data_IF_680617003502
#
_entry.id   IF_680617003502
#
_cell.length_a   1.000
_cell.length_b   1.000
_cell.length_c   1.000
_cell.angle_alpha   90.00
_cell.angle_beta   90.00
_cell.angle_gamma   90.00
#
_symmetry.space_group_name_H-M   'P 1'
#
loop_
_entity.id
_entity.type
_entity.pdbx_description
1 polymer ?
#
# COMPACT_ATOMS: atom_id res chain seq x y z
N UNK A 1 -21.11 -25.78 12.85
CA UNK A 1 -19.78 -25.46 13.68
C UNK A 1 -19.17 -24.16 12.69
N UNK A 2 -18.85 -25.22 11.38
CA UNK A 2 -18.23 -23.72 10.38
C UNK A 2 -18.97 -22.62 9.98
N UNK A 3 -20.38 -23.06 9.79
CA UNK A 3 -21.33 -21.87 9.75
C UNK A 3 -21.77 -20.71 10.72
N UNK A 4 -21.27 -20.78 11.75
CA UNK A 4 -21.58 -19.88 12.89
C UNK A 4 -20.05 -18.88 12.55
N UNK A 5 -19.59 -19.73 12.66
CA UNK A 5 -18.16 -19.00 12.62
C UNK A 5 -17.66 -18.06 11.44
N UNK A 6 -18.39 -18.46 10.63
CA UNK A 6 -18.41 -17.43 8.87
C UNK A 6 -19.56 -16.32 9.17
N UNK A 7 -20.48 -16.90 9.98
CA UNK A 7 -21.39 -15.67 10.04
C UNK A 7 -20.96 -14.72 10.89
N UNK A 8 -20.02 -14.87 12.56
CA UNK A 8 -19.43 -14.22 13.27
C UNK A 8 -18.72 -13.51 12.49
N UNK A 9 -17.56 -13.44 11.64
CA UNK A 9 -16.53 -13.19 10.72
C UNK A 9 -16.81 -12.27 9.94
N UNK A 10 -18.11 -11.88 9.27
CA UNK A 10 -18.62 -11.54 8.78
C UNK A 10 -19.31 -10.27 8.74
N UNK A 11 -19.81 -10.65 10.27
CA UNK A 11 -20.19 -9.11 11.02
C UNK A 11 -19.35 -8.76 11.65
N UNK A 12 -18.42 -9.71 12.18
CA UNK A 12 -16.81 -8.82 12.65
C UNK A 12 -16.65 -7.72 11.31
N UNK A 13 -16.47 -8.53 10.16
CA UNK A 13 -16.00 -7.47 8.84
C UNK A 13 -16.24 -6.48 8.39
N UNK A 14 -17.82 -6.68 8.99
CA UNK A 14 -19.19 -5.20 8.60
C UNK A 14 -18.67 -4.24 9.54
N UNK A 15 -18.56 -4.55 10.88
CA UNK A 15 -18.90 -3.60 11.81
C UNK A 15 -17.17 -2.85 11.94
N UNK A 16 -16.52 -3.39 11.57
CA UNK A 16 -14.83 -3.09 11.49
C UNK A 16 -15.23 -2.04 9.64
N UNK A 17 -15.72 -2.66 8.87
CA UNK A 17 -16.19 -1.57 7.58
C UNK A 17 -16.50 -0.19 7.92
N UNK A 18 -17.58 -0.36 8.64
CA UNK A 18 -18.54 0.92 8.91
C UNK A 18 -17.89 1.37 10.04
N UNK A 19 -17.41 1.86 10.94
CA UNK A 19 -15.98 1.94 11.53
C UNK A 19 -15.06 2.82 11.10
N UNK A 20 -14.39 2.11 10.23
CA UNK A 20 -13.53 2.56 9.51
C UNK A 20 -13.78 3.75 8.44
N UNK A 21 -15.26 3.62 7.46
CA UNK A 21 -15.63 4.43 6.85
C UNK A 21 -15.35 5.70 6.54
N UNK A 22 -15.64 6.27 7.90
CA UNK A 22 -14.86 7.68 7.85
C UNK A 22 -13.91 7.71 7.70
N UNK A 23 -12.64 7.68 8.33
CA UNK A 23 -11.49 7.69 8.27
C UNK A 23 -10.89 7.59 6.49
N UNK A 24 -11.91 6.72 6.00
CA UNK A 24 -11.01 6.12 4.51
C UNK A 24 -11.72 6.88 3.76
N UNK A 25 -12.65 8.29 4.34
CA UNK A 25 -13.71 9.30 3.68
C UNK A 25 -12.55 10.70 3.45
N UNK A 26 -12.19 10.88 4.57
CA UNK A 26 -11.02 11.79 5.44
C UNK A 26 -9.89 11.45 4.77
N UNK A 27 -9.28 10.61 4.72
CA UNK A 27 -7.67 9.66 3.82
C UNK A 27 -7.74 10.21 2.20
N UNK A 28 -8.58 10.02 2.06
CA UNK A 28 -9.37 10.30 0.47
C UNK A 28 -8.85 11.97 -0.15
N UNK A 29 -10.20 12.26 0.72
CA UNK A 29 -9.56 13.56 0.75
C UNK A 29 -8.59 14.56 1.41
N UNK A 30 -7.91 14.27 2.02
CA UNK A 30 -6.32 14.29 2.24
C UNK A 30 -5.02 14.27 1.49
N UNK A 31 -5.60 13.17 0.55
CA UNK A 31 -4.82 12.40 -0.48
C UNK A 31 -5.02 13.68 -1.57
N UNK A 32 -6.24 13.67 -2.03
CA UNK A 32 -6.80 14.87 -3.16
C UNK A 32 -5.78 16.22 -2.75
N UNK A 33 -6.25 16.38 -1.42
CA UNK A 33 -5.85 17.83 -1.35
C UNK A 33 -4.09 18.11 -1.18
N UNK A 34 -3.67 16.79 -0.68
CA UNK A 34 -1.65 16.37 -1.03
C UNK A 34 -1.48 16.47 -2.32
N UNK A 35 -1.66 15.53 -3.08
CA UNK A 35 -1.55 15.19 -4.29
C UNK A 35 -2.14 16.27 -5.69
N UNK A 36 -3.49 15.98 -5.45
CA UNK A 36 -4.62 16.79 -6.54
C UNK A 36 -4.34 17.92 -6.76
N UNK A 37 -4.02 18.78 -5.97
CA UNK A 37 -4.26 20.00 -5.43
C UNK A 37 -5.53 20.86 -4.96
N UNK A 38 -6.55 19.59 -5.10
CA UNK A 38 -8.07 20.00 -4.47
C UNK A 38 -7.62 20.98 -3.51
N UNK A 39 -7.40 21.93 -3.18
CA UNK A 39 -7.33 22.69 -2.04
C UNK A 39 -8.95 23.36 -1.74
N UNK A 40 -9.51 24.00 -2.52
CA UNK A 40 -10.74 24.79 -2.36
C UNK A 40 -11.70 23.89 -2.63
N UNK A 41 -12.61 23.87 -1.63
CA UNK A 41 -13.68 23.99 -1.14
C UNK A 41 -14.82 24.19 -2.57
N UNK A 42 -15.79 23.01 -3.15
CA UNK A 42 -15.94 23.48 -4.46
C UNK A 42 -16.76 24.78 -4.94
N UNK A 43 -17.85 24.78 -3.44
CA UNK A 43 -18.77 25.75 -3.31
C UNK A 43 -17.70 27.07 -3.74
N UNK A 44 -16.62 27.48 -3.12
CA UNK A 44 -15.88 28.54 -2.97
C UNK A 44 -15.31 28.32 -4.36
N UNK A 45 -15.14 27.41 -5.10
CA UNK A 45 -14.61 27.53 -6.29
C UNK A 45 -15.25 27.94 -7.10
N UNK A 46 -16.73 27.29 -7.28
CA UNK A 46 -17.93 27.64 -8.11
C UNK A 46 -18.06 29.35 -7.87
N UNK A 47 -17.90 29.62 -6.88
CA UNK A 47 -18.55 31.03 -6.16
C UNK A 47 -16.94 32.05 -6.78
N UNK A 48 -16.18 31.74 -6.66
CA UNK A 48 -15.07 32.44 -7.64
C UNK A 48 -15.05 32.77 -8.69
N UNK A 49 -15.07 31.05 -9.61
CA UNK A 49 -15.57 31.07 -11.31
C UNK A 49 -16.61 32.01 -11.35
N UNK A 50 -17.62 32.26 -11.04
CA UNK A 50 -18.80 33.22 -11.20
C UNK A 50 -18.62 34.35 -11.22
N UNK A 51 -17.34 34.87 -10.13
CA UNK A 51 -17.19 36.08 -10.24
C UNK A 51 -15.88 36.57 -11.08
N UNK A 52 -15.31 35.69 -11.73
CA UNK A 52 -14.15 35.83 -12.76
C UNK A 52 -12.98 35.47 -11.87
N UNK A 53 -12.83 35.38 -10.78
CA UNK A 53 -11.54 35.03 -9.76
C UNK A 53 -10.69 33.94 -10.31
N UNK A 54 -9.70 33.66 -10.85
CA UNK A 54 -8.83 32.28 -11.01
C UNK A 54 -8.74 31.89 -9.23
N UNK A 55 -9.01 30.40 -9.55
CA UNK A 55 -8.52 29.77 -7.88
C UNK A 55 -6.82 29.32 -8.08
N UNK A 56 -5.89 30.25 -7.50
CA UNK A 56 -4.85 29.27 -7.83
C UNK A 56 -4.69 28.64 -6.51
N UNK A 57 -3.34 27.76 -6.67
CA UNK A 57 -3.54 26.81 -5.51
C UNK A 57 -1.86 26.44 -5.98
N UNK A 58 -0.68 27.06 -4.62
CA UNK A 58 0.47 26.91 -4.48
C UNK A 58 0.59 25.19 -3.85
N UNK A 59 1.07 24.16 -4.11
CA UNK A 59 0.42 22.76 -3.39
C UNK A 59 2.27 23.01 -2.81
N UNK A 60 2.63 23.48 -1.13
CA UNK A 60 3.51 22.66 -1.01
C UNK A 60 4.23 21.87 -0.08
N UNK A 61 2.76 20.92 0.19
CA UNK A 61 2.52 19.67 1.09
C UNK A 61 3.47 18.33 0.75
N UNK A 62 3.83 18.44 -0.69
CA UNK A 62 4.75 17.35 -1.49
C UNK A 62 6.36 17.57 -0.84
N UNK A 63 6.58 18.86 -0.72
CA UNK A 63 7.98 18.82 -0.27
C UNK A 63 8.63 18.52 1.10
N UNK A 64 7.43 18.92 2.09
CA UNK A 64 7.25 18.34 3.65
C UNK A 64 7.35 17.22 3.57
N UNK A 65 5.95 16.10 2.78
CA UNK A 65 6.33 14.90 2.95
C UNK A 65 7.39 14.17 2.52
N UNK A 66 7.96 14.94 1.49
CA UNK A 66 9.42 14.32 1.04
C UNK A 66 10.40 14.12 1.99
N UNK A 67 10.27 15.35 3.20
CA UNK A 67 10.92 15.64 3.92
C UNK A 67 11.50 14.28 4.90
N UNK A 68 10.03 14.10 5.46
CA UNK A 68 9.81 13.19 6.26
C UNK A 68 10.36 11.91 6.08
N UNK A 69 9.60 11.71 4.81
CA UNK A 69 10.20 10.24 4.36
C UNK A 69 11.45 9.94 4.19
N UNK A 70 12.21 11.02 3.48
CA UNK A 70 13.45 11.05 3.73
C UNK A 70 14.61 10.66 4.56
N UNK A 71 14.06 11.73 5.92
CA UNK A 71 14.61 11.77 7.48
C UNK A 71 14.20 9.66 7.38
N UNK A 72 13.11 8.97 7.34
CA UNK A 72 12.60 7.85 7.73
C UNK A 72 13.55 7.26 6.67
N UNK A 73 13.76 7.54 5.89
CA UNK A 73 14.80 6.52 5.09
C UNK A 73 16.38 6.21 5.41
N UNK A 74 16.68 7.20 6.42
CA UNK A 74 17.80 7.67 7.57
C UNK A 74 18.09 6.59 8.47
N UNK A 75 16.49 5.95 8.97
CA UNK A 75 16.52 5.81 10.12
C UNK A 75 15.76 4.23 9.88
N UNK A 76 16.13 3.59 8.98
CA UNK A 76 15.01 2.69 8.31
C UNK A 76 15.24 1.51 9.90
N UNK A 77 14.00 1.37 9.93
CA UNK A 77 13.57 0.29 11.57
C UNK A 77 14.41 -1.29 10.47
N UNK A 78 14.61 -1.87 11.33
CA UNK A 78 15.32 -3.46 10.95
C UNK A 78 14.70 -4.29 11.68
N UNK A 79 14.06 -5.25 11.26
CA UNK A 79 13.51 -6.57 11.63
C UNK A 79 14.76 -6.97 12.17
N UNK A 80 14.84 -7.84 13.32
CA UNK A 80 15.43 -8.67 14.22
C UNK A 80 14.86 -9.80 15.09
N UNK A 81 15.76 -10.76 14.84
CA UNK A 81 14.97 -12.31 15.37
C UNK A 81 16.17 -12.41 16.78
N UNK A 82 15.86 -12.19 17.62
CA UNK A 82 16.23 -12.39 19.15
C UNK A 82 15.68 -13.72 19.93
N UNK A 83 16.90 -14.75 20.38
CA UNK A 83 16.55 -15.57 21.43
C UNK A 83 15.51 -15.53 22.43
N UNK A 84 14.53 -16.25 22.50
CA UNK A 84 13.34 -16.12 23.78
C UNK A 84 13.84 -16.68 24.89
N UNK A 85 15.49 -17.28 25.38
CA UNK A 85 15.19 -17.63 26.09
C UNK A 85 16.85 -18.12 26.53
N UNK A 86 17.17 -18.74 27.35
CA UNK A 86 18.52 -19.09 27.60
C UNK A 86 18.71 -20.29 27.22
N UNK A 87 17.85 -21.53 26.86
CA UNK A 87 17.86 -22.60 25.75
C UNK A 87 17.67 -22.38 24.20
N UNK A 88 17.03 -21.01 23.67
CA UNK A 88 17.24 -20.90 22.38
C UNK A 88 18.54 -20.61 22.09
N UNK A 89 18.76 -21.49 20.86
CA UNK A 89 19.75 -21.11 20.18
C UNK A 89 20.43 -19.99 19.42
N UNK A 90 21.13 -19.54 19.76
CA UNK A 90 21.99 -17.99 18.68
C UNK A 90 22.14 -18.07 17.88
N UNK A 91 22.56 -19.11 17.40
CA UNK A 91 22.87 -19.22 15.67
C UNK A 91 21.90 -19.78 14.78
N UNK A 92 20.83 -20.45 15.63
CA UNK A 92 19.43 -19.65 14.67
C UNK A 92 19.10 -18.84 14.73
N UNK A 93 19.10 -17.29 15.37
CA UNK A 93 18.27 -16.55 15.59
C UNK A 93 19.28 -15.71 14.20
N UNK A 94 21.12 -15.83 14.21
CA UNK A 94 21.41 -15.31 13.29
C UNK A 94 21.45 -15.98 11.87
N UNK A 95 20.83 -17.47 11.69
CA UNK A 95 20.59 -18.03 10.65
C UNK A 95 18.93 -16.96 10.02
N UNK A 96 17.96 -17.32 10.96
CA UNK A 96 16.93 -16.25 10.52
C UNK A 96 17.00 -14.94 10.18
N UNK A 97 17.61 -14.13 11.12
CA UNK A 97 18.10 -12.71 10.60
C UNK A 97 18.58 -12.79 9.29
N UNK A 98 20.02 -13.50 8.91
CA UNK A 98 20.34 -13.58 7.82
C UNK A 98 19.64 -14.16 6.53
N UNK A 99 18.21 -14.53 6.94
CA UNK A 99 17.13 -14.89 6.04
C UNK A 99 16.27 -13.99 5.76
N UNK A 100 15.88 -13.63 6.79
CA UNK A 100 15.07 -11.91 6.60
C UNK A 100 16.00 -10.80 5.48
N UNK A 101 17.17 -10.52 5.88
CA UNK A 101 17.85 -9.55 5.18
C UNK A 101 17.59 -10.51 3.45
N UNK A 102 18.04 -11.52 3.45
CA UNK A 102 17.74 -12.22 1.86
C UNK A 102 16.75 -11.68 1.15
N UNK A 103 15.55 -11.99 2.31
CA UNK A 103 14.17 -11.86 1.41
C UNK A 103 13.56 -10.37 1.37
N UNK A 104 13.99 -9.39 2.31
CA UNK A 104 13.81 -7.74 2.21
C UNK A 104 14.66 -7.46 0.86
N UNK A 105 16.19 -8.25 0.48
CA UNK A 105 16.85 -7.35 -0.40
C UNK A 105 16.42 -8.37 -1.97
N UNK A 106 15.83 -9.79 -1.46
CA UNK A 106 15.27 -9.48 -3.55
C UNK A 106 14.29 -9.45 -3.62
N UNK A 107 12.97 -9.32 -2.71
CA UNK A 107 11.65 -8.65 -2.74
C UNK A 107 11.84 -7.17 -3.33
N UNK A 108 12.80 -6.60 -3.11
CA UNK A 108 12.81 -5.46 -2.93
C UNK A 108 11.85 -4.25 -1.64
N UNK A 109 12.12 -4.83 -0.77
CA UNK A 109 11.30 -4.16 0.28
C UNK A 109 10.96 -2.97 0.80
N UNK A 110 12.29 -2.43 0.40
CA UNK A 110 12.88 -1.40 0.94
C UNK A 110 11.08 -0.09 -0.09
N UNK A 111 10.77 -0.39 -1.42
CA UNK A 111 9.73 0.19 -2.38
C UNK A 111 8.76 -0.07 -1.58
N UNK A 112 8.30 -1.17 -1.20
CA UNK A 112 7.16 -1.29 -0.44
C UNK A 112 6.66 -0.71 0.77
N UNK A 113 8.33 -0.53 1.77
CA UNK A 113 8.20 0.48 3.33
C UNK A 113 7.93 2.00 2.94
N UNK A 114 8.77 2.04 1.84
CA UNK A 114 8.79 3.59 1.39
C UNK A 114 7.52 4.06 0.85
N UNK A 115 6.62 3.43 0.43
CA UNK A 115 5.38 3.47 -0.37
C UNK A 115 4.82 3.72 0.90
N UNK A 116 4.27 2.39 1.69
CA UNK A 116 3.45 2.54 2.91
C UNK A 116 3.81 4.02 3.43
N UNK A 117 5.14 4.18 3.74
CA UNK A 117 5.35 5.15 4.79
C UNK A 117 4.40 6.46 4.38
N UNK A 118 4.92 6.99 2.77
CA UNK A 118 4.74 8.31 2.17
C UNK A 118 3.29 8.21 2.35
N UNK A 119 2.25 6.92 2.19
CA UNK A 119 0.97 7.26 1.94
C UNK A 119 0.70 7.00 3.68
N UNK A 120 0.98 6.66 4.61
CA UNK A 120 0.79 6.96 6.32
C UNK A 120 1.34 8.12 6.36
N UNK A 121 2.21 8.76 5.74
CA UNK A 121 2.49 10.57 6.32
C UNK A 121 1.33 11.51 5.66
N UNK A 122 0.62 11.17 4.70
CA UNK A 122 -0.22 11.64 3.35
C UNK A 122 -1.49 11.54 3.50
N UNK A 123 -1.86 10.38 4.17
CA UNK A 123 -3.35 10.04 4.39
C UNK A 123 -3.69 9.77 5.81
N UNK A 124 -2.58 9.73 6.54
CA UNK A 124 -2.86 8.73 8.11
C UNK A 124 -2.61 7.50 8.36
N UNK A 125 -2.58 6.84 7.18
CA UNK A 125 -2.23 5.60 6.78
C UNK A 125 -1.69 4.73 5.71
N UNK A 126 -0.90 3.64 5.61
CA UNK A 126 -0.69 3.06 5.03
C UNK A 126 -0.14 1.77 4.80
N UNK A 127 -0.53 1.06 3.86
CA UNK A 127 -0.28 -0.63 3.71
C UNK A 127 0.58 -1.68 2.96
N UNK A 128 1.24 -2.28 3.46
CA UNK A 128 2.20 -3.45 2.26
C UNK A 128 1.79 -4.97 2.52
N UNK A 129 1.89 -5.28 1.64
CA UNK A 129 1.18 -6.51 1.75
C UNK A 129 2.19 -7.56 1.49
N UNK A 130 2.55 -9.06 2.22
CA UNK A 130 3.24 -9.78 2.28
C UNK A 130 3.03 -11.02 1.45
N UNK A 131 3.20 -11.46 0.35
CA UNK A 131 2.64 -13.30 -0.30
C UNK A 131 4.03 -14.38 0.13
N UNK A 132 3.74 -15.16 -0.11
CA UNK A 132 4.40 -16.17 -0.03
C UNK A 132 4.05 -16.88 -1.09
N UNK A 133 4.90 -17.72 -2.19
CA UNK A 133 4.66 -18.33 -2.99
C UNK A 133 5.47 -19.50 -3.12
N UNK A 134 5.33 -20.71 -3.54
CA UNK A 134 6.58 -21.78 -4.27
C UNK A 134 7.21 -20.90 -5.06
N UNK A 135 8.48 -21.67 -5.53
CA UNK A 135 9.72 -20.83 -5.94
C UNK A 135 9.48 -21.25 -7.40
N UNK A 136 8.48 -22.52 -7.83
CA UNK A 136 8.03 -22.81 -9.25
C UNK A 136 7.03 -22.10 -9.75
N UNK A 137 6.41 -21.67 -8.55
CA UNK A 137 5.25 -20.47 -9.46
C UNK A 137 5.88 -19.01 -9.86
N UNK A 138 5.47 -18.78 -11.15
CA UNK A 138 6.11 -17.70 -11.80
C UNK A 138 5.66 -16.55 -11.24
N UNK A 139 5.91 -16.07 -9.85
CA UNK A 139 5.16 -15.41 -9.00
C UNK A 139 6.51 -14.02 -8.88
N UNK A 140 5.81 -13.16 -9.57
CA UNK A 140 7.32 -11.99 -9.87
C UNK A 140 6.56 -11.12 -8.71
N UNK A 141 7.45 -11.38 -7.81
CA UNK A 141 7.85 -10.04 -6.82
C UNK A 141 8.35 -8.39 -7.65
N UNK A 142 7.18 -8.20 -8.52
CA UNK A 142 6.74 -7.05 -9.10
C UNK A 142 6.66 -5.83 -8.31
N UNK A 143 7.32 -4.90 -7.57
CA UNK A 143 6.52 -3.40 -7.22
C UNK A 143 4.92 -3.50 -7.62
N UNK A 144 4.56 -2.71 -6.38
CA UNK A 144 2.99 -2.59 -6.20
C UNK A 144 2.27 -2.00 -7.87
N UNK A 145 2.53 -2.44 -8.51
CA UNK A 145 1.53 -2.83 -9.89
C UNK A 145 1.30 -4.37 -9.61
N UNK A 146 0.06 -4.51 -9.46
CA UNK A 146 -0.66 -5.72 -9.53
C UNK A 146 -0.24 -6.92 -10.44
N UNK A 147 0.22 -8.12 -9.21
CA UNK A 147 0.54 -9.10 -9.90
C UNK A 147 0.13 -9.61 -11.30
N UNK A 148 0.44 -9.46 -12.19
CA UNK A 148 -0.21 -10.24 -13.39
C UNK A 148 0.66 -11.40 -13.34
N UNK A 149 -0.91 -12.43 -13.28
CA UNK A 149 -0.45 -13.71 -13.45
C UNK A 149 -0.06 -13.88 -15.30
N UNK A 150 1.67 -14.65 -15.79
CA UNK A 150 1.92 -14.53 -16.98
C UNK A 150 0.89 -15.41 -17.77
N UNK A 151 -0.35 -15.97 -17.26
CA UNK A 151 -1.55 -16.64 -17.96
C UNK A 151 -2.93 -15.91 -18.15
N UNK A 152 -2.84 -14.62 -17.67
CA UNK A 152 -4.36 -13.48 -17.27
C UNK A 152 -3.35 -12.20 -18.40
N UNK A 153 -2.85 -12.77 -19.48
CA UNK A 153 -3.19 -11.28 -20.65
C UNK A 153 -3.91 -11.63 -20.82
N UNK A 154 -4.86 -10.08 -21.24
CA UNK A 154 -5.87 -9.62 -22.12
C UNK A 154 -5.78 -10.42 -23.45
N UNK A 155 -4.76 -10.90 -23.57
CA UNK A 155 -4.97 -11.81 -25.11
C UNK A 155 -5.00 -12.90 -25.20
N UNK A 156 -4.88 -13.15 -23.66
CA UNK A 156 -5.34 -14.91 -23.69
C UNK A 156 -6.55 -15.03 -23.31
N UNK A 157 -7.09 -13.91 -22.42
CA UNK A 157 -8.68 -13.67 -21.95
C UNK A 157 -9.63 -13.53 -23.17
N UNK A 158 -9.26 -13.06 -24.06
CA UNK A 158 -9.62 -13.00 -25.31
C UNK A 158 -9.74 -14.18 -26.59
N UNK A 159 -8.82 -14.83 -26.28
CA UNK A 159 -8.55 -16.06 -27.15
C UNK A 159 -9.43 -17.31 -26.86
N UNK A 160 -9.33 -17.19 -25.34
CA UNK A 160 -10.62 -17.77 -25.02
C UNK A 160 -11.74 -17.94 -25.06
N UNK A 161 -12.18 -16.55 -25.12
CA UNK A 161 -13.79 -15.73 -25.96
C UNK A 161 -13.65 -15.71 -27.10
N UNK A 162 -13.02 -16.35 -27.76
CA UNK A 162 -13.26 -16.45 -29.12
C UNK A 162 -12.67 -15.12 -30.29
N UNK A 163 -12.10 -14.08 -29.38
CA UNK A 163 -12.24 -12.20 -30.06
C UNK A 163 -10.59 -12.73 -30.51
N UNK A 164 -10.58 -11.57 -31.25
CA UNK A 164 -9.35 -12.01 -32.15
C UNK A 164 -8.37 -10.41 -31.54
N UNK A 165 -7.38 -10.39 -30.66
CA UNK A 165 -6.75 -8.92 -30.09
C UNK A 165 -6.22 -7.95 -31.38
N UNK A 166 -6.57 -6.42 -30.96
CA UNK A 166 -6.27 -5.50 -32.14
C UNK A 166 -4.86 -5.72 -32.33
N UNK A 167 -4.27 -5.57 -33.53
CA UNK A 167 -2.77 -5.24 -34.23
C UNK A 167 -2.23 -3.91 -33.28
#
# INVERSE_FOLDING_TARGET
MSDDVLAQAKEAFRLCEEREADNRREALDDLKFARLAEQWPAEIRKAREEEGRPCLTINRLPAFIRQVVNDARQNKPQIKCHPASSQADVETAEVLNGLIRQIEATSKADVAYDTALESAVTMGFGYFRINSCYAEDDFYFGSSQGSRRKDDTIADALRANGGTPPA
#
